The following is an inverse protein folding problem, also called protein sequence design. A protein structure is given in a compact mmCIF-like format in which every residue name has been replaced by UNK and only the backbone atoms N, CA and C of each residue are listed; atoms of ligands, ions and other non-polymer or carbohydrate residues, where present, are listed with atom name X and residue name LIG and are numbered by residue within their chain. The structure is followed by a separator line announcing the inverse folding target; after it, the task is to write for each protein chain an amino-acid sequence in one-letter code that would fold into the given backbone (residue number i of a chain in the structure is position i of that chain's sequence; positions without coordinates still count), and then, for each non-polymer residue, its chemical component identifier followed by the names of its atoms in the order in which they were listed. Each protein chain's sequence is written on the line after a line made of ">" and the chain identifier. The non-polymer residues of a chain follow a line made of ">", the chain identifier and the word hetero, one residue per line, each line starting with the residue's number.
data_IF_329265704750
#
_entry.id   IF_329265704750
#
_cell.length_a   1.000
_cell.length_b   1.000
_cell.length_c   1.000
_cell.angle_alpha   90.00
_cell.angle_beta   90.00
_cell.angle_gamma   90.00
#
_symmetry.space_group_name_H-M   'P 1'
#
loop_
_entity.id
_entity.type
_entity.pdbx_description
1 polymer ?
#
# COMPACT_ATOMS: atom_id res chain seq x y z
N UNK A 1 2.30 9.79 -16.93
CA UNK A 1 3.44 9.07 -15.75
C UNK A 1 3.33 7.81 -15.97
N UNK A 2 4.26 6.90 -15.58
CA UNK A 2 4.21 5.69 -15.41
C UNK A 2 4.30 5.47 -14.21
N UNK A 3 3.06 4.31 -13.46
CA UNK A 3 3.17 4.02 -12.27
C UNK A 3 4.37 2.79 -11.96
N UNK A 4 5.37 2.79 -10.79
CA UNK A 4 6.79 1.72 -10.84
C UNK A 4 6.77 1.63 -9.11
N UNK A 5 6.18 2.42 -8.48
CA UNK A 5 6.56 2.75 -7.20
C UNK A 5 5.15 2.71 -6.23
N UNK A 6 4.73 1.27 -5.80
CA UNK A 6 3.34 1.82 -4.66
C UNK A 6 3.51 1.25 -3.60
N UNK A 7 3.06 2.19 -3.04
CA UNK A 7 3.09 2.23 -1.11
C UNK A 7 2.30 1.80 -0.97
N UNK A 8 1.91 0.94 0.05
CA UNK A 8 0.87 0.32 1.01
C UNK A 8 0.61 0.53 2.56
N UNK A 9 -0.92 1.50 2.78
CA UNK A 9 -0.36 1.71 4.52
C UNK A 9 -1.47 0.89 4.88
N UNK A 10 -1.11 0.15 5.79
CA UNK A 10 -1.87 -0.83 6.66
C UNK A 10 -1.55 -2.43 5.91
N UNK A 11 -1.30 -2.81 7.05
CA UNK A 11 -0.49 -4.54 6.94
C UNK A 11 -1.29 -5.25 7.30
N UNK A 12 -2.37 -4.96 7.23
CA UNK A 12 -3.57 -6.23 7.87
C UNK A 12 -3.68 -7.00 6.49
N UNK A 13 -4.51 -7.92 6.58
CA UNK A 13 -5.62 -8.49 5.42
C UNK A 13 -5.59 -8.18 4.37
N UNK A 14 -6.36 -7.07 4.35
CA UNK A 14 -6.14 -6.09 2.41
C UNK A 14 -5.22 -5.46 2.31
N UNK A 15 -4.49 -4.80 3.36
CA UNK A 15 -2.93 -4.28 3.14
C UNK A 15 -2.24 -5.09 2.34
N UNK A 16 -1.62 -6.58 3.26
CA UNK A 16 -1.07 -7.64 2.77
C UNK A 16 -1.69 -7.76 1.56
N UNK A 17 -2.78 -7.95 0.80
CA UNK A 17 -3.48 -8.69 -0.35
C UNK A 17 -3.03 -7.69 -1.33
N UNK A 18 -3.25 -6.29 -1.15
CA UNK A 18 -3.14 -5.46 -2.24
C UNK A 18 -1.01 -5.49 -2.14
N UNK A 19 -0.98 -5.52 -1.76
CA UNK A 19 0.78 -5.21 -1.86
C UNK A 19 1.09 -6.65 -2.41
N UNK A 20 0.81 -7.68 -2.14
CA UNK A 20 0.98 -9.22 -3.62
C UNK A 20 1.00 -8.59 -4.51
N UNK A 21 -0.56 -8.25 -4.60
CA UNK A 21 -1.00 -8.41 -6.01
C UNK A 21 -0.29 -7.18 -6.96
N UNK A 22 0.33 -6.10 -6.33
CA UNK A 22 0.78 -5.26 -6.73
C UNK A 22 2.43 -5.68 -6.74
N UNK A 23 2.73 -6.61 -6.31
CA UNK A 23 4.35 -7.36 -6.61
C UNK A 23 4.36 -8.49 -7.31
N UNK A 24 3.47 -9.12 -7.54
CA UNK A 24 2.80 -9.97 -8.84
C UNK A 24 3.07 -9.48 -9.97
N UNK A 25 2.29 -8.07 -10.41
CA UNK A 25 2.42 -7.11 -11.40
C UNK A 25 3.45 -6.24 -11.76
N UNK A 26 4.28 -6.82 -10.65
CA UNK A 26 6.00 -6.29 -11.50
C UNK A 26 6.44 -4.93 -10.98
N UNK A 27 5.21 -4.44 -9.78
CA UNK A 27 5.61 -2.95 -9.14
C UNK A 27 6.44 -3.28 -7.98
N UNK A 28 7.25 -2.46 -7.82
CA UNK A 28 7.76 -2.26 -6.19
C UNK A 28 7.38 -1.72 -5.66
N UNK A 29 7.22 -2.71 -4.27
CA UNK A 29 5.88 -1.92 -3.13
C UNK A 29 6.80 -1.94 -1.79
N UNK A 30 6.12 -0.86 -1.17
CA UNK A 30 6.53 -0.66 0.12
C UNK A 30 5.13 -1.05 1.25
N UNK A 31 5.28 -1.91 1.89
CA UNK A 31 4.57 -2.40 3.25
C UNK A 31 4.20 -1.22 4.16
N UNK A 32 3.59 -0.94 4.72
CA UNK A 32 3.96 0.16 5.91
C UNK A 32 2.88 0.13 6.86
N UNK A 33 3.18 -0.23 8.03
CA UNK A 33 2.26 0.40 9.22
C UNK A 33 2.91 0.71 10.22
N UNK A 34 2.22 1.35 11.35
CA UNK A 34 2.77 1.86 12.53
C UNK A 34 3.13 1.43 13.61
N UNK A 35 3.45 0.22 13.60
CA UNK A 35 4.39 -1.18 14.75
C UNK A 35 5.03 -2.20 13.48
N UNK A 36 6.34 -2.80 13.68
CA UNK A 36 7.17 -3.46 13.03
C UNK A 36 6.05 -4.77 13.16
N UNK A 37 5.39 -5.43 14.03
CA UNK A 37 5.02 -6.38 14.42
C UNK A 37 3.65 -6.98 13.48
N UNK A 38 3.11 -4.82 13.00
CA UNK A 38 1.91 -5.36 12.73
C UNK A 38 2.70 -5.53 10.57
N UNK A 39 3.60 -5.24 10.00
CA UNK A 39 4.61 -5.15 9.04
C UNK A 39 5.02 -6.52 9.41
N UNK A 40 5.55 -7.14 9.92
CA UNK A 40 5.64 -8.66 10.15
C UNK A 40 4.77 -9.41 10.02
N UNK A 41 3.17 -9.08 10.47
CA UNK A 41 2.92 -10.19 10.22
C UNK A 41 2.01 -10.21 8.45
N UNK A 42 2.01 -8.77 7.93
CA UNK A 42 1.42 -8.37 6.77
C UNK A 42 2.17 -9.43 6.16
N UNK A 43 3.88 -9.32 6.23
CA UNK A 43 5.04 -9.97 5.41
C UNK A 43 4.71 -11.70 5.63
N UNK A 44 4.50 -11.75 6.92
CA UNK A 44 4.27 -13.48 6.57
C UNK A 44 2.78 -13.62 5.98
N UNK A 45 1.64 -13.19 5.92
CA UNK A 45 0.60 -13.52 5.23
C UNK A 45 0.71 -13.52 3.80
N UNK A 46 1.85 -13.01 3.40
CA UNK A 46 2.27 -12.83 1.71
C UNK A 46 2.94 -14.04 1.50
N UNK A 47 4.25 -14.45 2.60
CA UNK A 47 5.06 -15.68 2.69
C UNK A 47 4.19 -16.61 2.43
N UNK A 48 2.81 -16.94 3.06
CA UNK A 48 2.45 -17.75 3.27
C UNK A 48 1.48 -18.09 2.06
N UNK A 49 0.77 -16.97 1.57
CA UNK A 49 0.11 -17.03 0.30
C UNK A 49 0.81 -17.71 -0.63
N UNK A 50 2.08 -17.17 -0.59
CA UNK A 50 3.05 -17.40 -1.95
C UNK A 50 3.64 -18.85 -2.05
N UNK A 51 3.74 -19.53 -0.49
CA UNK A 51 4.48 -21.27 -0.19
C UNK A 51 3.22 -21.68 -0.94
N UNK A 52 1.99 -21.68 -0.76
CA UNK A 52 0.59 -22.07 -0.42
C UNK A 52 0.79 -22.75 -2.27
N UNK A 53 0.71 -21.40 -3.28
CA UNK A 53 1.06 -21.30 -4.39
C UNK A 53 1.65 -22.35 -5.22
N UNK A 54 3.04 -22.04 -4.57
CA UNK A 54 4.04 -23.08 -4.99
C UNK A 54 3.74 -24.62 -4.49
N UNK A 55 3.50 -24.58 -3.63
CA UNK A 55 2.86 -26.39 -3.31
C UNK A 55 1.65 -26.73 -4.01
N UNK A 56 0.91 -25.61 -4.49
CA UNK A 56 -0.53 -26.42 -5.10
C UNK A 56 -0.07 -26.36 -6.71
N UNK A 57 1.38 -25.90 -7.17
CA UNK A 57 1.97 -25.94 -8.59
C UNK A 57 1.48 -24.99 -9.16
N UNK A 58 1.16 -23.89 -8.49
CA UNK A 58 0.28 -22.84 -9.44
C UNK A 58 1.29 -21.32 -9.38
N UNK A 59 2.42 -21.65 -9.37
CA UNK A 59 3.39 -20.78 -8.84
C UNK A 59 4.77 -21.79 -8.96
N UNK A 60 6.00 -21.09 -9.93
CA UNK A 60 7.24 -21.35 -9.30
C UNK A 60 7.90 -20.70 -8.20
N UNK A 61 8.82 -21.17 -7.73
CA UNK A 61 9.33 -20.93 -6.52
C UNK A 61 10.21 -19.63 -6.60
N UNK A 62 10.86 -19.92 -8.06
CA UNK A 62 11.63 -18.61 -7.99
C UNK A 62 10.50 -17.67 -8.79
N UNK A 63 9.41 -18.04 -9.40
CA UNK A 63 8.85 -16.54 -9.35
C UNK A 63 8.46 -15.98 -7.64
N UNK A 64 8.09 -16.91 -6.60
CA UNK A 64 8.01 -16.67 -5.48
C UNK A 64 8.54 -15.61 -4.83
N UNK A 65 9.94 -16.08 -4.94
CA UNK A 65 11.19 -15.36 -4.69
C UNK A 65 11.67 -13.77 -5.20
N UNK A 66 10.79 -13.69 -6.82
CA UNK A 66 10.97 -12.54 -6.87
C UNK A 66 10.42 -11.83 -6.54
N UNK A 67 8.72 -12.23 -6.33
CA UNK A 67 7.19 -11.81 -5.86
C UNK A 67 7.95 -10.57 -4.44
N UNK A 68 8.28 -11.42 -3.87
CA UNK A 68 9.13 -10.95 -2.38
C UNK A 68 10.15 -10.12 -2.18
N UNK A 69 11.13 -10.31 -3.57
CA UNK A 69 11.86 -9.45 -3.42
C UNK A 69 11.63 -8.13 -3.57
N UNK A 70 10.55 -7.98 -4.46
CA UNK A 70 9.83 -6.41 -4.74
C UNK A 70 8.81 -5.90 -3.48
N UNK A 71 9.16 -6.49 -2.28
CA UNK A 71 8.17 -5.85 -1.51
C UNK A 71 9.17 -5.19 -0.57
N UNK A 72 9.08 -4.32 0.13
CA UNK A 72 9.75 -3.96 1.52
C UNK A 72 8.90 -3.59 2.71
N UNK A 73 8.91 -4.24 3.83
CA UNK A 73 8.41 -3.75 4.83
C UNK A 73 9.01 -2.70 5.97
N UNK A 74 8.14 -1.57 6.10
CA UNK A 74 8.84 -0.47 6.93
C UNK A 74 7.55 0.36 7.62
N UNK A 75 8.41 1.00 8.80
CA UNK A 75 7.66 1.58 9.51
C UNK A 75 7.50 3.07 9.58
N UNK A 76 8.65 3.86 9.25
CA UNK A 76 8.75 5.12 8.79
C UNK A 76 7.98 5.52 7.42
N UNK A 77 6.64 6.33 7.97
CA UNK A 77 5.74 6.65 7.18
C UNK A 77 6.65 7.95 5.93
N UNK A 78 7.29 8.64 6.36
CA UNK A 78 8.49 9.59 5.32
C UNK A 78 9.07 8.49 4.20
N UNK A 79 9.72 7.76 4.46
CA UNK A 79 10.62 6.88 3.77
C UNK A 79 9.94 6.01 3.11
N UNK A 80 8.59 5.59 3.88
CA UNK A 80 7.52 4.58 2.60
C UNK A 80 6.90 5.47 1.46
N UNK A 81 6.95 6.94 2.28
CA UNK A 81 6.21 7.55 0.63
C UNK A 81 6.43 8.35 -0.52
N UNK A 82 8.07 8.90 -0.31
CA UNK A 82 8.56 9.79 -0.16
C UNK A 82 9.05 9.70 -2.10
N UNK A 83 9.17 8.76 -2.67
CA UNK A 83 9.40 7.82 -4.10
C UNK A 83 8.07 7.37 -4.68
N UNK A 84 7.16 7.12 -4.11
CA UNK A 84 5.65 6.56 -4.00
C UNK A 84 4.89 7.50 -5.37
N UNK A 85 4.80 6.36 -6.40
CA UNK A 85 4.12 7.11 -7.76
C UNK A 85 1.94 7.05 -7.30
N UNK A 86 2.13 5.78 -6.25
CA UNK A 86 0.85 5.52 -5.77
C UNK A 86 1.01 5.09 -4.72
N UNK A 87 0.03 5.65 -3.86
CA UNK A 87 -0.13 5.26 -2.07
C UNK A 87 -1.71 4.87 -2.40
N UNK A 88 -1.55 3.78 -2.00
CA UNK A 88 -2.52 2.76 -1.28
C UNK A 88 -3.09 3.08 0.13
N UNK A 89 -4.25 3.69 0.09
CA UNK A 89 -4.18 3.46 1.87
C UNK A 89 -5.20 2.28 2.27
N UNK A 90 -4.80 1.42 3.27
CA UNK A 90 -5.95 0.01 3.65
C UNK A 90 -5.88 0.54 5.05
N UNK A 91 -5.97 1.49 5.92
CA UNK A 91 -6.45 1.20 6.95
C UNK A 91 -7.54 1.42 7.62
N UNK A 92 -7.71 1.15 9.13
CA UNK A 92 -9.33 1.42 9.48
C UNK A 92 -9.96 2.38 9.64
N UNK A 93 -11.23 2.02 9.13
CA UNK A 93 -12.30 2.81 8.86
C UNK A 93 -12.59 4.47 9.85
N UNK A 94 -11.99 4.88 9.73
CA UNK A 94 -11.73 6.02 11.15
C UNK A 94 -11.71 7.42 10.17
N UNK A 95 -12.51 8.15 9.60
CA UNK A 95 -12.79 9.25 9.04
C UNK A 95 -11.61 10.23 9.31
N UNK A 96 -11.66 10.81 10.74
CA UNK A 96 -10.63 11.62 11.02
C UNK A 96 -9.06 11.31 11.11
N UNK A 97 -9.08 10.19 11.51
CA UNK A 97 -7.08 8.98 11.24
C UNK A 97 -7.27 9.80 9.35
N UNK A 98 -8.04 8.92 8.73
CA UNK A 98 -8.08 9.27 7.42
C UNK A 98 -7.48 10.65 6.77
N UNK A 99 -8.48 11.33 7.22
CA UNK A 99 -8.09 12.48 6.58
C UNK A 99 -6.79 13.19 7.16
N UNK A 100 -6.36 12.78 8.49
CA UNK A 100 -4.97 13.37 8.99
C UNK A 100 -3.95 12.94 8.37
N UNK A 101 -3.89 11.55 8.39
CA UNK A 101 -3.38 10.59 7.26
C UNK A 101 -3.19 11.59 5.90
N UNK A 102 -4.05 11.29 4.88
CA UNK A 102 -4.24 12.36 3.87
C UNK A 102 -3.49 12.95 3.76
N UNK A 103 -4.01 13.84 5.16
CA UNK A 103 -2.98 15.32 5.41
C UNK A 103 -1.21 15.35 4.97
N UNK A 104 -1.02 14.13 6.07
CA UNK A 104 0.30 14.10 5.73
C UNK A 104 0.51 13.74 4.78
N UNK A 105 0.22 12.98 3.74
CA UNK A 105 0.67 12.25 2.83
C UNK A 105 0.97 13.17 1.79
N UNK A 106 0.10 14.67 1.85
CA UNK A 106 -0.02 15.28 0.92
C UNK A 106 1.59 16.26 1.28
N UNK A 107 1.94 16.22 2.05
CA UNK A 107 3.26 17.30 2.45
C UNK A 107 4.38 15.82 2.64
N UNK A 108 4.50 14.72 2.41
CA UNK A 108 5.59 14.44 2.44
C UNK A 108 5.73 13.58 1.07
N UNK A 109 4.71 13.38 0.03
CA UNK A 109 4.97 12.57 -1.13
C UNK A 109 5.16 13.66 -1.95
N UNK A 110 4.98 13.06 -3.53
CA UNK A 110 5.97 14.08 -4.69
C UNK A 110 4.59 14.23 -5.51
N UNK A 111 4.52 15.62 -5.41
CA UNK A 111 3.50 16.29 -6.46
C UNK A 111 2.52 15.31 -6.99
N UNK A 112 3.15 14.52 -8.27
CA UNK A 112 2.32 13.99 -8.78
C UNK A 112 1.55 12.72 -8.55
N UNK A 113 2.10 11.99 -7.28
CA UNK A 113 1.50 10.97 -6.21
C UNK A 113 0.48 10.67 -6.50
N UNK A 114 -0.65 9.15 -6.78
CA UNK A 114 -1.84 9.36 -6.56
C UNK A 114 -2.02 8.73 -5.34
N UNK A 115 -3.23 9.58 -4.58
CA UNK A 115 -3.88 8.61 -3.80
C UNK A 115 -4.81 7.94 -3.57
N UNK A 116 -4.38 6.67 -3.43
CA UNK A 116 -6.08 6.11 -3.34
C UNK A 116 -6.14 5.14 -1.76
N UNK A 117 -7.75 5.50 -1.72
CA UNK A 117 -8.18 4.80 -0.46
C UNK A 117 -9.26 4.01 -0.74
N UNK A 118 -9.25 2.51 0.60
CA UNK A 118 -10.20 1.95 0.50
C UNK A 118 -11.80 1.80 1.29
N UNK A 119 -12.05 2.95 0.76
CA UNK A 119 -13.34 3.41 1.37
C UNK A 119 -14.59 3.78 0.26
N UNK A 120 -15.39 4.41 1.00
CA UNK A 120 -16.95 4.80 0.20
C UNK A 120 -16.67 5.99 -0.77
N UNK A 121 -17.48 6.18 -1.70
CA UNK A 121 -17.55 7.76 -2.28
C UNK A 121 -17.49 8.81 -1.67
N UNK A 122 -18.43 8.86 -0.80
CA UNK A 122 -18.73 9.81 0.32
C UNK A 122 -17.86 10.44 1.05
N UNK A 123 -17.08 9.33 1.35
CA UNK A 123 -15.95 9.33 2.20
C UNK A 123 -14.71 9.91 1.80
N UNK A 124 -14.55 9.46 0.35
CA UNK A 124 -13.33 9.91 -0.37
C UNK A 124 -13.98 11.26 -0.88
N UNK A 125 -15.07 12.00 -0.72
CA UNK A 125 -15.15 13.82 -1.02
C UNK A 125 -14.78 14.48 0.28
N UNK A 126 -14.94 13.73 1.73
CA UNK A 126 -14.47 14.37 2.48
C UNK A 126 -13.12 13.78 2.21
N UNK A 127 -12.09 13.37 1.85
CA UNK A 127 -10.83 13.10 1.97
C UNK A 127 -10.22 14.00 1.06
N UNK A 128 -10.65 14.11 -0.36
CA UNK A 128 -9.78 14.77 -1.21
C UNK A 128 -10.14 16.08 -1.17
N UNK A 129 -11.02 16.25 0.03
CA UNK A 129 -10.79 17.89 0.80
C UNK A 129 -9.93 18.39 1.70
N UNK A 130 -9.13 17.14 2.13
CA UNK A 130 -8.28 17.52 3.29
C UNK A 130 -6.74 18.05 2.58
N UNK A 131 -6.70 17.51 1.76
CA UNK A 131 -5.15 17.36 1.39
C UNK A 131 -4.70 18.59 0.19
N UNK A 132 -4.07 19.27 -0.64
CA UNK A 132 -4.09 19.92 -1.60
C UNK A 132 -4.24 19.48 -2.87
N UNK A 133 -4.39 18.12 -2.80
CA UNK A 133 -4.34 17.52 -4.65
C UNK A 133 -5.71 16.67 -4.85
N UNK A 134 -6.86 17.24 -4.55
CA UNK A 134 -8.05 16.60 -4.87
C UNK A 134 -8.59 15.83 -6.18
N UNK A 135 -7.63 15.88 -7.20
CA UNK A 135 -7.99 15.64 -8.69
C UNK A 135 -7.04 13.81 -8.25
N UNK A 136 -5.93 13.97 -7.51
CA UNK A 136 -5.05 12.42 -7.63
C UNK A 136 -5.40 12.18 -6.18
N UNK A 137 -6.71 12.22 -5.90
CA UNK A 137 -7.53 11.06 -4.34
C UNK A 137 -8.55 10.66 -5.12
N UNK A 138 -8.30 9.10 -5.05
CA UNK A 138 -8.86 7.86 -5.82
C UNK A 138 -9.74 7.06 -4.80
N UNK A 139 -11.22 6.17 -5.09
CA UNK A 139 -11.73 5.29 -4.68
C UNK A 139 -11.06 3.79 -4.87
N UNK A 140 -10.56 2.63 -4.40
CA UNK A 140 -10.54 1.34 -4.93
C UNK A 140 -11.53 0.11 -4.56
#
# INVERSE_FOLDING_TARGET
>A
MAIQKVCVLGAGIMGAGIAQVAAQAGFDVVLRDIEVRFVENGMGTITKNLDRAVSKGKMEKSAAEEIMGRINGMTDLKTAVTDADLVIEAIIEVMDLKKTVFKELDELCKPEAILASNTSGLSITEMAAAPGRPDQVISI
#
